data_IF_126715362237
#
_entry.id   IF_126715362237
#
_cell.length_a   1.000
_cell.length_b   1.000
_cell.length_c   1.000
_cell.angle_alpha   90.00
_cell.angle_beta   90.00
_cell.angle_gamma   90.00
#
_symmetry.space_group_name_H-M   'P 1'
#
loop_
_entity.id
_entity.type
_entity.pdbx_description
1 polymer ?
#
# COMPACT_ATOMS: atom_id res chain seq x y z
N UNK A 1 -10.88 8.47 17.03
CA UNK A 1 -8.77 8.50 16.54
C UNK A 1 -8.92 7.30 16.13
N UNK A 2 -8.47 7.18 14.52
CA UNK A 2 -7.76 6.17 13.98
C UNK A 2 -6.77 5.13 14.62
N UNK A 3 -5.23 6.09 14.83
CA UNK A 3 -4.51 5.51 15.71
C UNK A 3 -2.97 6.35 16.45
N UNK A 4 -3.09 6.14 17.94
CA UNK A 4 -2.51 6.73 18.38
C UNK A 4 -0.67 6.15 18.58
N UNK A 5 0.02 6.67 19.33
CA UNK A 5 1.58 6.19 19.60
C UNK A 5 1.91 5.99 18.34
N UNK A 6 1.79 6.55 17.20
CA UNK A 6 2.67 5.71 15.51
C UNK A 6 3.99 6.32 15.92
N UNK A 7 4.85 5.38 15.92
CA UNK A 7 6.12 6.07 15.64
C UNK A 7 7.02 6.78 14.78
N UNK A 8 6.19 7.02 13.37
CA UNK A 8 5.84 7.83 12.33
C UNK A 8 4.61 7.84 10.95
N UNK A 9 4.99 8.73 10.67
CA UNK A 9 3.58 8.83 9.34
C UNK A 9 4.23 9.46 8.15
N UNK A 10 3.65 9.23 7.04
CA UNK A 10 3.99 10.03 6.16
C UNK A 10 2.90 9.83 4.73
N UNK A 11 2.62 8.10 4.59
CA UNK A 11 1.12 8.17 3.57
C UNK A 11 0.13 7.68 4.09
N UNK A 12 -1.33 8.22 4.00
CA UNK A 12 -2.67 7.95 3.93
C UNK A 12 -3.53 7.89 2.65
N UNK A 13 -3.76 6.69 2.05
CA UNK A 13 -4.60 6.82 1.15
C UNK A 13 -6.20 6.12 1.71
N UNK A 14 -7.11 6.59 1.63
CA UNK A 14 -8.97 5.94 1.57
C UNK A 14 -8.47 4.34 0.51
N UNK A 15 -8.60 3.08 1.31
CA UNK A 15 -8.52 1.93 0.47
C UNK A 15 -9.89 1.25 0.95
N UNK A 16 -10.35 1.04 -0.42
CA UNK A 16 -12.00 -0.32 0.09
C UNK A 16 -11.27 -1.64 -1.00
N UNK A 17 -11.08 -2.74 -0.46
CA UNK A 17 -10.61 -4.09 -0.66
C UNK A 17 -11.15 -4.34 -1.55
N UNK A 18 -12.69 -4.40 -1.72
CA UNK A 18 -13.58 -4.62 -2.44
C UNK A 18 -14.80 -4.04 -3.07
N UNK A 19 -15.89 -4.20 -3.44
CA UNK A 19 -16.96 -3.38 -3.60
C UNK A 19 -17.75 -3.09 -2.17
N UNK A 20 -17.75 -4.76 -1.36
CA UNK A 20 -18.50 -5.10 -0.36
C UNK A 20 -17.61 -4.41 0.52
N UNK A 21 -16.56 -4.27 1.04
CA UNK A 21 -15.73 -3.88 2.12
C UNK A 21 -16.08 -2.07 2.48
N UNK A 22 -16.30 -1.79 3.95
CA UNK A 22 -16.57 -0.48 4.04
C UNK A 22 -15.14 0.22 3.99
N UNK A 23 -15.28 1.56 3.07
CA UNK A 23 -14.10 2.14 2.84
C UNK A 23 -13.17 2.47 3.89
N UNK A 24 -11.45 1.77 4.10
CA UNK A 24 -10.98 1.90 5.18
C UNK A 24 -9.60 2.30 4.49
N UNK A 25 -8.53 2.91 5.18
CA UNK A 25 -7.54 3.48 4.74
C UNK A 25 -6.05 2.67 5.11
N UNK A 26 -5.14 2.85 3.86
CA UNK A 26 -4.06 1.93 4.34
C UNK A 26 -3.20 3.33 4.15
N UNK A 27 -1.93 3.31 5.39
CA UNK A 27 -0.72 3.97 6.32
C UNK A 27 0.12 3.55 6.27
N UNK A 28 0.91 4.26 6.73
CA UNK A 28 2.45 3.58 6.80
C UNK A 28 3.51 4.77 7.18
N UNK A 29 4.62 4.47 7.63
CA UNK A 29 5.64 5.82 7.58
C UNK A 29 6.58 4.85 7.07
N UNK A 30 8.36 5.95 6.95
CA UNK A 30 8.99 5.55 6.05
C UNK A 30 10.26 4.54 7.11
N UNK A 31 9.82 4.53 8.46
CA UNK A 31 11.12 4.04 9.33
C UNK A 31 10.81 2.82 10.61
N UNK A 32 9.06 2.99 10.34
CA UNK A 32 8.43 1.46 10.71
C UNK A 32 8.25 0.32 9.98
N UNK A 33 8.26 1.15 8.47
CA UNK A 33 8.18 -0.23 7.27
C UNK A 33 7.32 -1.33 7.46
N UNK A 34 6.18 -0.55 8.44
CA UNK A 34 4.72 -1.28 8.13
C UNK A 34 3.40 -0.54 7.26
N UNK A 35 3.20 -1.21 6.48
CA UNK A 35 2.10 -1.09 5.41
C UNK A 35 0.96 -1.67 5.98
N UNK A 36 -0.04 -1.08 6.48
CA UNK A 36 -1.00 -1.51 7.05
C UNK A 36 -2.31 -0.56 6.72
N UNK A 37 -3.68 -1.61 6.70
CA UNK A 37 -4.68 -1.50 5.93
C UNK A 37 -5.49 -1.32 7.49
N UNK A 38 -6.21 0.21 7.95
CA UNK A 38 -7.28 0.13 8.76
C UNK A 38 -8.76 0.12 8.42
N UNK A 39 -9.41 -1.21 8.54
CA UNK A 39 -10.49 -1.01 8.39
C UNK A 39 -11.25 -0.35 9.38
N UNK A 40 -12.48 0.37 7.98
CA UNK A 40 -13.67 1.10 9.31
C UNK A 40 -14.56 0.64 10.17
N UNK A 41 -14.21 1.60 11.35
CA UNK A 41 -14.85 1.05 12.18
C UNK A 41 -15.95 1.77 12.63
N UNK A 42 -16.00 2.82 11.62
CA UNK A 42 -17.00 3.95 12.24
C UNK A 42 -18.79 3.26 12.83
N UNK A 43 -19.02 2.24 12.39
CA UNK A 43 -20.54 1.80 13.22
C UNK A 43 -20.38 0.95 14.10
N UNK A 44 -18.99 0.79 14.36
CA UNK A 44 -18.91 -0.30 15.83
C UNK A 44 -18.18 0.76 16.97
N UNK A 45 -18.51 0.42 18.42
CA UNK A 45 -17.87 0.89 19.12
C UNK A 45 -16.41 0.16 19.88
N UNK A 46 -16.36 -1.20 18.88
CA UNK A 46 -14.88 -1.61 19.16
C UNK A 46 -13.61 -1.03 18.04
N UNK A 47 -12.69 -1.29 18.65
CA UNK A 47 -11.15 -0.43 17.78
C UNK A 47 -11.06 -1.71 17.03
N UNK A 48 -11.16 -1.39 15.75
CA UNK A 48 -10.64 -3.43 14.62
C UNK A 48 -9.54 -2.72 14.71
N UNK A 49 -8.29 -3.61 14.81
CA UNK A 49 -6.93 -3.36 14.62
C UNK A 49 -6.40 -3.46 13.75
N UNK A 50 -5.35 -2.95 13.25
CA UNK A 50 -4.77 -2.80 11.95
C UNK A 50 -4.30 -4.19 11.62
N UNK A 51 -4.93 -4.08 10.09
CA UNK A 51 -4.43 -5.21 9.50
C UNK A 51 -2.77 -5.19 8.40
N UNK A 52 -1.78 -5.63 9.06
CA UNK A 52 -0.72 -5.80 8.18
C UNK A 52 -0.93 -6.55 6.69
N UNK A 53 -0.40 -5.17 5.79
CA UNK A 53 -0.44 -5.64 4.18
C UNK A 53 0.87 -6.57 4.11
N UNK A 54 2.30 -5.56 4.34
CA UNK A 54 3.32 -6.00 3.74
C UNK A 54 4.62 -4.73 4.44
N UNK A 55 5.66 -5.49 5.19
CA UNK A 55 7.12 -5.04 5.35
C UNK A 55 7.96 -4.38 4.18
N UNK A 56 8.14 -2.99 3.76
CA UNK A 56 8.66 -2.61 2.89
C UNK A 56 9.74 -1.74 3.50
N UNK A 57 10.94 -1.71 3.05
CA UNK A 57 12.33 -0.81 3.67
C UNK A 57 11.83 0.90 2.94
N UNK A 58 11.81 2.00 3.83
CA UNK A 58 11.72 3.27 3.01
C UNK A 58 10.16 3.11 2.13
N UNK A 59 9.39 2.99 2.32
CA UNK A 59 7.92 3.16 1.28
C UNK A 59 7.90 4.13 1.08
N UNK A 60 7.18 5.23 -0.10
CA UNK A 60 6.95 6.25 -0.03
C UNK A 60 5.56 6.36 -1.12
N UNK A 61 5.35 6.25 -2.26
CA UNK A 61 3.99 6.30 -2.51
C UNK A 61 3.40 4.71 -3.23
N UNK A 62 2.09 4.99 -2.99
CA UNK A 62 1.16 3.98 -3.28
C UNK A 62 0.27 4.69 -4.40
N UNK A 63 -0.68 3.59 -4.91
CA UNK A 63 -1.90 3.59 -5.73
C UNK A 63 -2.23 2.49 -5.55
N UNK A 64 -3.67 2.22 -5.55
CA UNK A 64 -4.69 0.97 -5.86
C UNK A 64 -5.42 0.52 -7.26
N UNK A 65 -5.34 -0.67 -7.84
CA UNK A 65 -6.34 -0.75 -8.45
C UNK A 65 -6.73 -2.21 -8.61
N UNK A 66 -7.62 -2.76 -9.16
CA UNK A 66 -7.69 -4.00 -9.73
C UNK A 66 -7.27 -4.41 -10.72
N UNK A 67 -5.96 -4.88 -10.51
CA UNK A 67 -4.54 -5.25 -10.79
C UNK A 67 -5.15 -6.81 -12.06
N UNK A 68 -5.37 -7.92 -11.03
CA UNK A 68 -5.83 -9.55 -11.32
C UNK A 68 -7.31 -9.18 -11.82
N UNK A 69 -8.01 -8.02 -12.11
CA UNK A 69 -9.43 -8.06 -12.44
C UNK A 69 -10.67 -9.25 -12.20
N UNK A 70 -10.02 -9.53 -10.30
CA UNK A 70 -11.34 -10.65 -9.64
C UNK A 70 -12.07 -9.46 -8.49
N UNK A 71 -11.51 -8.31 -9.01
CA UNK A 71 -13.08 -7.34 -8.06
C UNK A 71 -11.92 -7.16 -7.04
N UNK A 72 -11.23 -7.54 -6.55
CA UNK A 72 -9.99 -7.20 -4.65
C UNK A 72 -9.05 -5.94 -5.37
N UNK A 73 -9.32 -4.40 -4.92
CA UNK A 73 -8.17 -3.82 -5.40
C UNK A 73 -6.76 -4.29 -4.55
N UNK A 74 -5.59 -4.07 -5.67
CA UNK A 74 -4.20 -4.78 -4.77
C UNK A 74 -3.82 -3.03 -4.95
N UNK A 75 -2.29 -2.66 -4.50
CA UNK A 75 -1.45 -1.81 -3.76
C UNK A 75 -0.51 -1.78 -4.59
N UNK A 76 -0.06 -1.11 -5.68
CA UNK A 76 1.34 -0.60 -6.55
C UNK A 76 1.80 0.62 -5.79
N UNK A 77 2.95 -0.17 -5.09
CA UNK A 77 4.22 0.73 -4.17
C UNK A 77 5.57 0.96 -4.23
N UNK A 78 5.70 2.11 -4.49
CA UNK A 78 7.15 2.19 -4.28
C UNK A 78 7.85 2.16 -3.15
N UNK A 79 9.46 1.53 -2.91
CA UNK A 79 10.25 2.05 -1.79
C UNK A 79 11.50 1.14 -2.07
N UNK A 80 12.25 1.32 -1.27
CA UNK A 80 13.74 1.62 -1.12
C UNK A 80 14.37 2.80 -1.03
N UNK A 81 13.95 3.88 -0.97
CA UNK A 81 13.99 5.10 -1.48
C UNK A 81 15.45 5.92 -0.99
N UNK A 82 15.99 5.21 0.78
CA UNK A 82 16.66 5.87 1.53
C UNK A 82 16.54 6.05 2.19
N UNK A 83 17.09 7.16 3.46
CA UNK A 83 16.45 8.26 4.03
C UNK A 83 16.25 9.38 3.82
N UNK A 84 16.81 10.09 2.99
CA UNK A 84 16.88 11.73 3.07
C UNK A 84 17.24 11.56 1.43
N UNK A 85 16.93 12.78 0.87
CA UNK A 85 17.34 13.19 -0.59
C UNK A 85 18.72 13.15 -0.86
N UNK A 86 19.68 13.46 0.26
CA UNK A 86 20.84 13.19 0.11
C UNK A 86 21.54 12.38 0.66
N UNK A 87 20.94 11.00 1.01
CA UNK A 87 20.85 10.01 1.56
C UNK A 87 19.74 8.80 1.02
N UNK A 88 19.78 9.00 -0.26
CA UNK A 88 18.61 7.86 -1.04
C UNK A 88 19.71 6.71 -1.55
N UNK A 89 18.81 5.49 -1.82
CA UNK A 89 19.62 4.52 -2.22
C UNK A 89 19.79 4.29 -3.81
N UNK A 90 20.85 4.37 -4.25
CA UNK A 90 20.73 4.49 -5.85
C UNK A 90 20.65 3.17 -6.50
N UNK A 91 20.85 1.77 -6.07
CA UNK A 91 20.09 0.75 -6.12
C UNK A 91 18.49 0.14 -5.92
N UNK A 92 18.11 1.05 -5.47
CA UNK A 92 16.37 1.29 -5.11
C UNK A 92 15.91 1.71 -5.58
N UNK A 93 14.47 2.65 -4.94
CA UNK A 93 13.21 2.95 -5.89
C UNK A 93 12.92 1.82 -6.53
N UNK A 94 12.73 0.84 -6.07
CA UNK A 94 11.67 -0.40 -6.60
C UNK A 94 10.38 0.13 -6.61
N UNK A 95 9.57 -0.37 -7.20
CA UNK A 95 8.06 -0.90 -8.18
C UNK A 95 7.85 -2.34 -7.59
N UNK A 96 6.60 -2.48 -6.71
CA UNK A 96 5.77 -3.94 -6.87
C UNK A 96 4.35 -3.40 -6.49
N UNK A 97 3.10 -4.62 -7.21
CA UNK A 97 2.42 -4.95 -6.81
C UNK A 97 1.98 -5.70 -5.45
N UNK A 98 1.16 -5.26 -4.65
CA UNK A 98 0.78 -6.19 -3.94
C UNK A 98 -0.49 -6.73 -4.10
N UNK A 99 -0.43 -8.59 -4.09
CA UNK A 99 -1.99 -8.87 -4.49
C UNK A 99 -2.83 -8.66 -3.37
N UNK A 100 -3.99 -8.59 -3.67
CA UNK A 100 -4.91 -8.54 -2.49
C UNK A 100 -5.20 -10.06 -2.34
N UNK A 101 -5.57 -10.57 -1.24
CA UNK A 101 -5.76 -12.37 -1.07
C UNK A 101 -7.16 -12.80 -0.94
N UNK A 102 -7.85 -11.21 -1.01
CA UNK A 102 -9.22 -11.42 -1.02
C UNK A 102 -9.69 -11.70 0.46
N UNK A 103 -10.66 -12.63 0.35
CA UNK A 103 -11.41 -13.30 1.77
C UNK A 103 -10.41 -13.92 2.47
N UNK A 104 -8.96 -13.92 2.48
CA UNK A 104 -7.76 -14.27 2.95
C UNK A 104 -7.33 -12.99 4.18
N UNK A 105 -7.56 -12.22 3.72
CA UNK A 105 -7.10 -10.45 4.28
C UNK A 105 -6.51 -10.84 5.77
N UNK A 106 -5.52 -10.17 6.27
CA UNK A 106 -4.59 -10.26 7.38
C UNK A 106 -4.62 -11.94 8.19
N UNK A 107 -4.55 -13.25 7.12
CA UNK A 107 -3.75 -14.29 7.81
C UNK A 107 -2.04 -14.51 7.19
N UNK A 108 -2.34 -13.74 6.09
CA UNK A 108 -0.47 -13.66 5.68
C UNK A 108 -0.06 -12.12 5.39
N UNK A 109 1.07 -11.89 4.55
CA UNK A 109 1.47 -10.76 4.48
C UNK A 109 1.00 -11.10 2.48
N UNK A 110 0.64 -9.99 2.37
CA UNK A 110 0.41 -9.60 0.70
C UNK A 110 1.57 -9.93 -0.03
N UNK A 111 1.37 -10.95 -1.05
CA UNK A 111 2.15 -11.52 -2.36
C UNK A 111 2.64 -10.22 -2.96
N UNK A 112 4.37 -10.22 -3.19
CA UNK A 112 5.07 -8.95 -3.73
C UNK A 112 5.17 -9.61 -5.25
N UNK A 113 4.65 -8.77 -5.86
CA UNK A 113 5.16 -8.87 -7.75
C UNK A 113 6.05 -7.52 -8.19
N UNK A 114 7.21 -7.84 -8.96
CA UNK A 114 7.95 -6.97 -9.44
C UNK A 114 7.64 -6.39 -10.64
N UNK A 115 7.61 -4.80 -10.47
CA UNK A 115 7.43 -4.18 -11.98
C UNK A 115 8.37 -3.64 -12.16
N UNK A 116 9.17 -2.61 -11.54
CA UNK A 116 9.99 -2.16 -12.33
C UNK A 116 10.94 -1.51 -10.91
N UNK A 117 12.17 -0.54 -11.17
CA UNK A 117 12.70 0.16 -10.53
C UNK A 117 13.52 1.31 -11.24
N UNK A 118 13.29 2.54 -10.78
CA UNK A 118 13.99 3.73 -10.50
C UNK A 118 14.58 4.58 -9.23
N UNK A 119 16.07 5.00 -9.71
CA UNK A 119 16.20 5.43 -8.25
C UNK A 119 15.71 6.59 -7.66
N UNK A 120 15.35 6.93 -6.86
CA UNK A 120 14.70 7.99 -6.19
C UNK A 120 12.92 7.96 -6.63
N UNK A 121 12.74 7.27 -6.84
CA UNK A 121 11.02 7.17 -7.24
C UNK A 121 9.80 6.99 -6.12
N UNK A 122 9.43 8.57 -6.15
CA UNK A 122 8.91 9.13 -5.17
C UNK A 122 7.05 9.50 -5.36
N UNK A 123 6.76 9.43 -6.39
CA UNK A 123 5.71 9.51 -6.58
C UNK A 123 4.98 8.13 -7.95
N UNK A 124 3.85 7.43 -7.62
CA UNK A 124 3.43 6.80 -8.82
C UNK A 124 2.20 6.60 -8.74
N UNK A 125 1.02 6.90 -10.20
CA UNK A 125 -0.23 6.39 -10.02
C UNK A 125 -0.69 4.94 -11.43
N UNK A 126 -1.24 4.57 -11.08
CA UNK A 126 -2.04 3.54 -11.74
C UNK A 126 -3.35 4.09 -12.27
N UNK A 127 -3.56 3.46 -13.38
CA UNK A 127 -4.82 4.27 -14.56
C UNK A 127 -4.54 4.17 -15.96
N UNK A 128 -5.37 4.15 -16.71
CA UNK A 128 -5.54 4.13 -18.60
C UNK A 128 -4.73 5.22 -19.03
N UNK A 129 -3.27 5.16 -19.19
CA UNK A 129 -2.75 6.44 -20.14
C UNK A 129 -2.75 6.36 -21.41
N UNK A 130 -2.80 4.76 -21.78
CA UNK A 130 -2.56 4.35 -23.34
C UNK A 130 -3.48 3.53 -23.83
N UNK A 131 -3.81 3.25 -22.71
CA UNK A 131 -5.04 1.53 -23.15
C UNK A 131 -5.89 1.57 -22.08
N UNK A 132 -7.35 1.08 -22.52
CA UNK A 132 -8.27 0.15 -21.79
C UNK A 132 -8.45 -1.09 -21.70
N UNK A 133 -7.76 -2.06 -23.06
CA UNK A 133 -7.86 -3.33 -23.10
C UNK A 133 -7.09 -4.16 -22.20
N UNK A 134 -8.00 -5.18 -21.78
CA UNK A 134 -7.12 -6.21 -21.36
C UNK A 134 -6.56 -7.32 -22.03
N UNK A 135 -5.47 -7.80 -21.27
CA UNK A 135 -4.68 -8.92 -22.30
C UNK A 135 -5.35 -10.15 -22.29
#
# INVERSE_FOLDING_TARGET
MIEEHLKDGYWIEAFQADDETPIGFVAYGLSDREISFYPNSWTTTEKVEPIRIQKLINPIAMDQADITGNGFKDIIICFDYGRTITDFNPDGGHIVWLENPGQNIGTEPWEQHYVGRSPTVHRLKVGHFTQTKRW
#
